data_IF_265303416562
#
_entry.id   IF_265303416562
#
_cell.length_a   1.000
_cell.length_b   1.000
_cell.length_c   1.000
_cell.angle_alpha   90.00
_cell.angle_beta   90.00
_cell.angle_gamma   90.00
#
_symmetry.space_group_name_H-M   'P 1'
#
loop_
_entity.id
_entity.type
_entity.pdbx_description
1 polymer ?
#
# COMPACT_ATOMS: atom_id res chain seq x y z
N UNK A 1 -0.83 19.32 13.82
CA UNK A 1 -0.70 19.67 12.73
C UNK A 1 -0.87 18.46 11.94
N UNK A 2 -1.92 18.08 10.85
CA UNK A 2 -1.92 17.08 10.07
C UNK A 2 -0.88 16.35 9.57
N UNK A 3 -0.47 15.51 9.91
CA UNK A 3 0.87 14.54 9.50
C UNK A 3 0.69 14.07 8.10
N UNK A 4 -0.17 14.90 6.41
CA UNK A 4 -0.18 15.10 5.64
C UNK A 4 0.64 14.18 4.72
N UNK A 5 1.98 14.65 5.24
CA UNK A 5 3.03 14.65 4.17
C UNK A 5 3.70 13.38 4.07
N UNK A 6 3.90 12.81 5.71
CA UNK A 6 4.61 11.59 5.69
C UNK A 6 3.42 10.11 5.20
N UNK A 7 2.35 11.11 5.30
CA UNK A 7 1.29 9.48 4.72
C UNK A 7 1.32 9.76 3.17
N UNK A 8 1.16 10.61 2.73
CA UNK A 8 1.43 10.83 1.45
C UNK A 8 2.66 10.18 0.83
N UNK A 9 3.65 10.56 1.33
CA UNK A 9 5.16 9.93 1.08
C UNK A 9 5.04 8.56 1.00
N UNK A 10 4.94 7.77 2.11
CA UNK A 10 4.68 6.52 2.31
C UNK A 10 3.84 5.77 1.28
N UNK A 11 2.36 6.07 0.96
CA UNK A 11 1.74 6.09 0.06
C UNK A 11 2.26 6.26 -1.31
N UNK A 12 3.05 6.51 -2.10
CA UNK A 12 3.97 6.64 -3.19
C UNK A 12 5.10 5.52 -2.89
N UNK A 13 5.59 5.32 -2.07
CA UNK A 13 6.82 4.50 -1.69
C UNK A 13 6.16 2.99 -1.92
N UNK A 14 4.70 2.56 -1.46
CA UNK A 14 4.06 1.26 -1.21
C UNK A 14 3.71 1.15 -2.74
N UNK A 15 3.57 1.90 -3.02
CA UNK A 15 3.06 2.26 -4.75
C UNK A 15 4.21 1.63 -5.23
N UNK A 16 5.47 2.36 -5.66
CA UNK A 16 6.47 1.86 -6.57
C UNK A 16 7.16 0.76 -6.23
N UNK A 17 7.14 0.42 -4.92
CA UNK A 17 7.81 -0.99 -4.11
C UNK A 17 6.30 -1.93 -4.95
N UNK A 18 4.99 -2.04 -4.52
CA UNK A 18 4.22 -2.97 -5.38
C UNK A 18 3.90 -3.21 -6.67
N UNK A 19 4.48 -1.81 -7.73
CA UNK A 19 4.75 -1.73 -9.03
C UNK A 19 5.50 -2.55 -9.36
N UNK A 20 6.93 -2.33 -8.78
CA UNK A 20 7.85 -3.22 -9.00
C UNK A 20 7.90 -5.03 -8.61
N UNK A 21 7.37 -5.43 -7.60
CA UNK A 21 7.04 -6.35 -7.43
C UNK A 21 5.78 -7.39 -8.00
N UNK A 22 5.04 -6.58 -8.25
CA UNK A 22 4.08 -7.03 -9.69
C UNK A 22 4.75 -7.92 -10.55
N UNK A 23 5.85 -7.80 -11.11
CA UNK A 23 6.29 -8.78 -12.14
C UNK A 23 6.98 -10.14 -11.78
N UNK A 24 6.84 -10.27 -10.49
CA UNK A 24 7.39 -11.23 -9.97
C UNK A 24 6.32 -12.00 -8.84
N UNK A 25 5.38 -11.76 -7.84
CA UNK A 25 4.30 -11.89 -7.33
C UNK A 25 3.09 -10.77 -8.18
N UNK A 26 2.08 -11.84 -8.01
CA UNK A 26 0.99 -11.86 -8.78
C UNK A 26 -0.09 -11.00 -7.54
N UNK A 27 -0.33 -9.87 -8.19
CA UNK A 27 -0.67 -8.35 -7.49
C UNK A 27 -1.63 -9.11 -6.71
N UNK A 28 -2.85 -9.99 -6.78
CA UNK A 28 -3.36 -10.16 -5.54
C UNK A 28 -3.25 -10.47 -4.43
N UNK A 29 -1.92 -11.31 -4.47
CA UNK A 29 -0.99 -11.79 -3.11
C UNK A 29 -0.68 -10.30 -2.88
N UNK A 30 0.11 -9.34 -3.62
CA UNK A 30 0.28 -7.61 -2.88
C UNK A 30 -0.39 -7.44 -2.33
N UNK A 31 -1.88 -7.07 -2.77
CA UNK A 31 -3.00 -6.48 -2.41
C UNK A 31 -3.39 -6.80 -0.63
N UNK A 32 -3.64 -8.04 -0.98
CA UNK A 32 -4.05 -9.30 0.55
C UNK A 32 -2.77 -8.93 1.41
N UNK A 33 -1.19 -9.19 1.31
CA UNK A 33 -1.04 -9.03 2.11
C UNK A 33 -0.68 -7.38 2.59
N UNK A 34 -0.49 -6.55 1.91
CA UNK A 34 -0.72 -5.05 2.18
C UNK A 34 -2.14 -4.52 3.04
N UNK A 35 -2.73 -4.73 2.61
CA UNK A 35 -4.11 -4.57 3.41
C UNK A 35 -3.99 -5.43 4.93
N UNK A 36 -3.74 -6.74 4.77
CA UNK A 36 -3.40 -7.18 6.10
C UNK A 36 -2.53 -6.50 7.48
N UNK A 37 -1.15 -6.61 6.47
CA UNK A 37 -0.09 -6.05 7.27
C UNK A 37 -0.58 -4.41 7.54
N UNK A 38 -1.23 -3.60 6.29
CA UNK A 38 -1.61 -2.52 6.83
C UNK A 38 -2.54 -2.25 8.44
N UNK A 39 -3.60 -3.49 7.91
CA UNK A 39 -4.89 -3.42 8.96
C UNK A 39 -4.19 -4.03 10.63
N UNK A 40 -3.45 -4.72 10.49
CA UNK A 40 -2.93 -5.10 12.08
C UNK A 40 -1.78 -4.19 11.86
N UNK A 41 -1.12 -3.18 11.49
CA UNK A 41 0.07 -2.37 12.20
C UNK A 41 -1.08 -1.05 12.28
N UNK A 42 -2.13 -0.78 11.54
CA UNK A 42 -3.29 -0.01 11.98
C UNK A 42 -3.95 -0.06 13.27
N UNK A 43 -3.82 -1.48 14.00
CA UNK A 43 -4.21 -1.99 15.03
C UNK A 43 -3.03 -2.44 16.09
N UNK A 44 -2.13 -2.29 15.56
CA UNK A 44 -1.20 -2.63 16.76
C UNK A 44 -0.09 -1.53 16.62
N UNK A 45 1.00 -0.66 15.77
CA UNK A 45 1.32 0.38 15.83
C UNK A 45 1.34 1.52 16.37
N UNK A 46 2.38 2.35 17.08
CA UNK A 46 1.68 4.11 17.16
C UNK A 46 2.15 4.99 16.19
N UNK A 47 2.80 4.43 15.07
CA UNK A 47 3.08 5.24 13.56
C UNK A 47 1.87 4.68 12.73
N UNK A 48 0.53 5.61 13.22
CA UNK A 48 -0.88 5.77 12.11
C UNK A 48 -0.40 6.41 10.92
N UNK A 49 0.63 7.56 10.83
CA UNK A 49 0.84 7.55 9.11
C UNK A 49 1.32 6.70 7.99
N UNK A 50 2.10 5.59 9.12
CA UNK A 50 2.61 4.94 8.14
C UNK A 50 1.50 3.01 7.80
N UNK A 51 0.90 3.13 8.34
CA UNK A 51 -0.09 1.80 8.62
C UNK A 51 -1.28 2.67 7.54
N UNK A 52 -1.51 3.99 7.86
CA UNK A 52 -2.64 4.63 6.79
C UNK A 52 -1.71 4.89 5.18
N UNK A 53 -0.71 5.21 5.00
CA UNK A 53 0.53 5.00 4.01
C UNK A 53 0.39 3.72 3.51
N UNK A 54 0.79 2.79 3.95
CA UNK A 54 0.22 1.30 3.87
C UNK A 54 -0.85 1.17 2.72
N UNK A 55 -2.34 1.33 4.19
CA UNK A 55 -3.54 0.77 3.70
C UNK A 55 -4.01 1.77 2.20
N UNK A 56 -3.75 2.95 1.98
CA UNK A 56 -4.35 3.88 1.18
C UNK A 56 -2.85 3.46 -0.34
N UNK A 57 -2.15 3.32 -0.02
CA UNK A 57 -1.09 2.98 -1.34
C UNK A 57 -1.42 1.37 -1.68
N UNK A 58 -1.88 0.13 -0.87
CA UNK A 58 -2.33 -0.69 -1.31
C UNK A 58 -3.23 -0.66 -2.10
N UNK A 59 -4.65 0.27 -1.42
CA UNK A 59 -5.57 0.20 -2.26
C UNK A 59 -5.40 0.76 -3.55
N UNK A 60 -4.75 1.99 -3.58
CA UNK A 60 -4.53 2.69 -5.25
C UNK A 60 -3.50 1.59 -5.88
N UNK A 61 -2.95 0.44 -5.45
CA UNK A 61 -1.83 0.00 -6.04
C UNK A 61 -2.54 -1.04 -7.06
N UNK A 62 -3.57 -1.78 -5.83
CA UNK A 62 -5.11 -2.76 -6.49
C UNK A 62 -5.70 -1.84 -7.30
N UNK A 63 -6.61 -0.46 -7.24
CA UNK A 63 -7.07 -0.19 -8.04
C UNK A 63 -6.29 0.38 -9.37
N UNK A 64 -5.39 0.71 -9.78
CA UNK A 64 -4.19 0.70 -10.80
C UNK A 64 -3.88 -0.52 -11.36
N UNK A 65 -3.47 -1.60 -10.50
CA UNK A 65 -3.12 -3.10 -11.18
C UNK A 65 -4.75 -3.72 -11.42
N UNK A 66 -5.40 -3.52 -11.03
CA UNK A 66 -7.14 -3.85 -11.64
C UNK A 66 -7.13 -3.34 -13.06
N UNK A 67 -7.26 -1.94 -13.65
CA UNK A 67 -7.74 -1.28 -14.74
C UNK A 67 -6.37 -1.58 -15.67
N UNK A 68 -5.19 -1.30 -14.88
CA UNK A 68 -3.64 -1.51 -15.78
C UNK A 68 -2.72 -2.34 -15.70
N UNK A 69 -2.73 -2.96 -14.86
CA UNK A 69 -1.96 -3.84 -14.31
C UNK A 69 -2.06 -5.41 -15.37
N UNK A 70 -1.74 -5.64 -16.90
CA UNK A 70 -1.61 -6.68 -17.49
C UNK A 70 -1.25 -7.62 -16.58
N UNK A 71 -2.40 -8.68 -16.10
CA UNK A 71 -1.92 -9.96 -16.31
C UNK A 71 -1.41 -10.93 -17.58
#
# INVERSE_FOLDING_TARGET
>A
MQKIWPVALRTVIVMAIFGGLQFLIYYPFLVGGGLLAGGFMFKTSDDRPLALGLLIGTILFGLWAYFYGTA
#
